data_IF_789455490729
#
_entry.id   IF_789455490729
#
_cell.length_a   1.000
_cell.length_b   1.000
_cell.length_c   1.000
_cell.angle_alpha   90.00
_cell.angle_beta   90.00
_cell.angle_gamma   90.00
#
_symmetry.space_group_name_H-M   'P 1'
#
loop_
_entity.id
_entity.type
_entity.pdbx_description
1 polymer ?
#
# COMPACT_ATOMS: atom_id res chain seq x y z
N UNK A 1 24.48 14.99 7.30
CA UNK A 1 23.77 13.64 7.02
C UNK A 1 22.59 13.91 6.70
N UNK A 2 22.08 13.80 5.14
CA UNK A 2 20.86 13.94 4.34
C UNK A 2 19.51 13.04 5.07
N UNK A 3 18.71 13.27 6.16
CA UNK A 3 18.00 12.91 5.98
C UNK A 3 16.83 11.76 4.89
N UNK A 4 17.01 10.42 4.86
CA UNK A 4 16.31 9.65 3.88
C UNK A 4 14.68 10.26 3.35
N UNK A 5 14.46 9.01 2.01
CA UNK A 5 13.25 9.72 1.85
C UNK A 5 12.35 9.06 2.89
N UNK A 6 10.59 10.03 2.75
CA UNK A 6 9.72 9.86 3.39
C UNK A 6 8.71 9.35 2.66
N UNK A 7 8.44 8.08 2.63
CA UNK A 7 7.52 6.73 2.00
C UNK A 7 6.25 6.45 2.57
N UNK A 8 4.97 7.10 2.18
CA UNK A 8 4.20 6.74 2.28
C UNK A 8 3.89 4.96 2.10
N UNK A 9 3.55 4.02 2.66
CA UNK A 9 3.32 2.62 2.34
C UNK A 9 1.79 2.45 2.21
N UNK A 10 1.90 2.01 1.45
CA UNK A 10 0.75 1.73 1.21
C UNK A 10 0.19 0.21 0.89
N UNK A 11 -0.60 0.02 2.40
CA UNK A 11 -0.65 -1.63 3.20
C UNK A 11 -1.66 -2.60 2.13
N UNK A 12 -2.68 -1.79 0.99
CA UNK A 12 -3.75 -2.67 0.29
C UNK A 12 -4.80 -3.73 1.09
N UNK A 13 -5.81 -3.77 0.34
CA UNK A 13 -6.40 -4.98 1.04
C UNK A 13 -5.86 -6.28 0.90
N UNK A 14 -4.96 -6.63 0.27
CA UNK A 14 -4.37 -7.90 0.28
C UNK A 14 -3.27 -8.21 0.63
N UNK A 15 -2.39 -6.95 1.14
CA UNK A 15 -1.31 -7.61 2.03
C UNK A 15 -1.93 -7.12 3.58
N UNK A 16 -3.09 -6.15 3.83
CA UNK A 16 -3.56 -6.24 4.91
C UNK A 16 -4.31 -7.60 5.24
N UNK A 17 -4.78 -8.11 4.76
CA UNK A 17 -6.34 -8.82 4.85
C UNK A 17 -5.59 -10.45 4.75
N UNK A 18 -4.54 -10.35 3.79
CA UNK A 18 -4.03 -11.53 3.08
C UNK A 18 -2.83 -12.19 3.28
N UNK A 19 -1.98 -10.98 2.94
CA UNK A 19 -0.56 -11.46 3.47
C UNK A 19 0.30 -10.39 4.30
N UNK A 20 -0.14 -10.36 5.50
CA UNK A 20 0.54 -8.90 6.46
C UNK A 20 1.81 -8.77 6.71
N UNK A 21 2.81 -10.12 6.45
CA UNK A 21 3.70 -10.62 6.81
C UNK A 21 4.64 -9.53 5.93
N UNK A 22 4.16 -9.68 4.25
CA UNK A 22 5.12 -8.86 3.35
C UNK A 22 5.03 -7.50 3.61
N UNK A 23 4.00 -6.90 4.31
CA UNK A 23 3.74 -5.45 4.63
C UNK A 23 5.06 -4.87 5.58
N UNK A 24 4.73 -5.87 6.88
CA UNK A 24 5.63 -5.81 7.81
C UNK A 24 6.96 -6.22 7.20
N UNK A 25 7.49 -7.00 6.30
CA UNK A 25 8.70 -6.94 5.35
C UNK A 25 8.91 -5.90 4.96
N UNK A 26 8.57 -4.94 3.97
CA UNK A 26 8.23 -3.95 3.01
C UNK A 26 8.69 -2.56 3.76
N UNK A 27 7.87 -2.90 5.47
CA UNK A 27 8.35 -1.53 6.12
C UNK A 27 10.06 -1.54 6.79
N UNK A 28 10.18 -2.99 7.31
CA UNK A 28 11.26 -2.98 7.91
C UNK A 28 12.54 -2.82 7.15
N UNK A 29 12.23 -3.38 5.47
CA UNK A 29 13.27 -3.16 4.68
C UNK A 29 13.52 -1.72 3.94
N UNK A 30 12.73 -0.92 3.72
CA UNK A 30 13.14 0.97 4.13
C UNK A 30 13.27 1.23 5.03
N UNK A 31 12.81 0.66 6.32
CA UNK A 31 13.47 1.78 7.62
C UNK A 31 14.97 1.30 7.15
N UNK A 32 15.59 0.16 7.07
CA UNK A 32 17.07 -0.47 7.16
C UNK A 32 17.67 0.06 6.04
N UNK A 33 16.96 0.86 4.85
CA UNK A 33 17.49 1.54 3.94
C UNK A 33 17.48 2.86 3.99
N UNK A 34 17.12 3.17 5.51
CA UNK A 34 17.41 4.96 5.78
C UNK A 34 16.19 5.37 6.01
N UNK A 35 15.12 4.74 4.94
CA UNK A 35 13.47 5.96 4.88
C UNK A 35 13.05 5.98 5.87
N UNK A 36 12.28 7.35 5.81
CA UNK A 36 11.20 7.51 7.14
C UNK A 36 9.62 6.73 6.27
N UNK A 37 9.45 5.63 7.10
CA UNK A 37 7.93 5.01 6.85
C UNK A 37 6.80 5.23 7.33
N UNK A 38 5.57 5.46 6.54
CA UNK A 38 4.35 6.13 7.16
C UNK A 38 3.59 5.46 6.64
N UNK A 39 2.68 4.93 7.66
CA UNK A 39 1.21 3.55 6.72
C UNK A 39 0.15 5.10 7.29
N UNK A 40 -0.10 5.66 6.11
CA UNK A 40 -1.49 6.36 6.49
C UNK A 40 -2.64 5.21 6.80
N UNK A 41 -3.48 6.09 7.80
CA UNK A 41 -4.80 5.59 7.88
C UNK A 41 -6.02 6.06 7.37
N UNK A 42 -5.73 6.71 6.34
CA UNK A 42 -6.95 7.27 5.72
C UNK A 42 -6.53 6.79 4.26
N UNK A 43 -6.59 5.24 4.07
CA UNK A 43 -6.05 4.54 2.23
C UNK A 43 -7.50 3.81 2.40
N UNK A 44 -7.29 4.24 1.43
CA UNK A 44 -8.86 4.18 0.74
C UNK A 44 -8.60 2.69 -0.45
N UNK A 45 -9.84 2.12 -0.60
CA UNK A 45 -9.86 0.77 -1.63
C UNK A 45 -9.48 1.16 -3.02
N UNK A 46 -8.24 0.28 -3.65
CA UNK A 46 -7.46 0.65 -4.75
C UNK A 46 -8.19 0.10 -5.66
N UNK A 47 -9.69 -0.75 -5.43
CA UNK A 47 -10.88 -1.23 -6.54
C UNK A 47 -10.48 -2.13 -7.66
N UNK A 48 -8.88 -2.93 -6.90
CA UNK A 48 -8.00 -4.05 -7.76
C UNK A 48 -8.81 -5.15 -7.64
N UNK A 49 -9.76 -6.01 -6.52
CA UNK A 49 -10.18 -6.82 -6.34
C UNK A 49 -11.30 -7.19 -7.26
N UNK A 50 -12.12 -5.71 -7.36
CA UNK A 50 -13.67 -5.59 -8.02
C UNK A 50 -13.18 -5.72 -9.66
N UNK A 51 -11.94 -5.06 -10.05
CA UNK A 51 -11.09 -4.95 -11.31
C UNK A 51 -11.14 -6.41 -11.90
N UNK A 52 -10.23 -6.99 -11.10
CA UNK A 52 -9.74 -8.45 -11.49
C UNK A 52 -11.34 -9.10 -11.50
N UNK A 53 -12.38 -9.02 -10.88
CA UNK A 53 -13.63 -9.70 -11.26
C UNK A 53 -14.08 -10.13 -12.45
N UNK A 54 -13.92 -8.65 -12.80
CA UNK A 54 -14.51 -7.91 -14.34
C UNK A 54 -15.41 -7.24 -13.82
N UNK A 55 -15.27 -6.40 -12.65
CA UNK A 55 -16.55 -5.38 -12.56
C UNK A 55 -15.77 -4.07 -13.10
N UNK A 56 -15.50 -4.01 -14.19
CA UNK A 56 -14.80 -2.48 -14.63
C UNK A 56 -14.76 -1.43 -13.94
N UNK A 57 -16.07 -1.05 -14.01
CA UNK A 57 -16.40 0.22 -13.23
C UNK A 57 -16.49 0.91 -12.24
N UNK A 58 -16.87 -0.02 -10.90
CA UNK A 58 -16.51 0.02 -10.02
C UNK A 58 -14.43 -0.48 -9.52
N UNK A 59 -14.30 -0.91 -10.66
CA UNK A 59 -12.31 -1.39 -10.26
C UNK A 59 -11.59 -0.05 -10.67
N UNK A 60 -12.13 0.87 -11.77
CA UNK A 60 -11.49 1.43 -12.46
C UNK A 60 -11.19 2.68 -11.18
N UNK A 61 -12.37 3.41 -10.70
CA UNK A 61 -12.57 4.36 -9.78
C UNK A 61 -11.55 4.06 -8.19
N UNK A 62 -11.31 2.86 -7.94
CA UNK A 62 -10.21 2.94 -7.14
C UNK A 62 -8.82 3.23 -7.41
N UNK A 63 -8.27 2.69 -8.95
CA UNK A 63 -7.61 2.79 -9.57
C UNK A 63 -6.69 4.19 -9.85
N UNK A 64 -7.84 5.41 -9.86
CA UNK A 64 -7.70 6.94 -9.92
C UNK A 64 -7.39 7.04 -8.66
N UNK A 65 -7.48 6.81 -7.34
CA UNK A 65 -7.56 7.74 -6.17
C UNK A 65 -6.27 7.14 -5.44
#
# INVERSE_FOLDING_TARGET
MTAGPQVGLFATCLVDLCRPSAGFAAASLLEKAGCGVNVPRTQVCCGQPAYNAGDIENGSDGQEA
#
